data_IF_481541225782
#
_entry.id   IF_481541225782
#
_cell.length_a   1.000
_cell.length_b   1.000
_cell.length_c   1.000
_cell.angle_alpha   90.00
_cell.angle_beta   90.00
_cell.angle_gamma   90.00
#
_symmetry.space_group_name_H-M   'P 1'
#
loop_
_entity.id
_entity.type
_entity.pdbx_description
1 polymer ?
#
# COMPACT_ATOMS: atom_id res chain seq x y z
N UNK A 1 -12.34 6.58 -20.61
CA UNK A 1 -11.95 7.20 -19.66
C UNK A 1 -10.47 7.86 -19.67
N UNK A 2 -10.03 9.21 -19.79
CA UNK A 2 -8.82 9.23 -19.34
C UNK A 2 -8.85 9.51 -18.29
N UNK A 3 -7.38 9.26 -17.50
CA UNK A 3 -6.88 9.63 -15.54
C UNK A 3 -6.95 10.79 -15.49
N UNK A 4 -7.76 11.09 -14.62
CA UNK A 4 -7.72 12.83 -13.93
C UNK A 4 -6.40 13.09 -13.69
N UNK A 5 -5.78 13.90 -13.98
CA UNK A 5 -4.50 14.48 -13.92
C UNK A 5 -4.08 14.02 -12.65
N UNK A 6 -4.46 14.72 -11.50
CA UNK A 6 -4.15 14.39 -10.01
C UNK A 6 -3.58 12.45 -10.19
N UNK A 7 -4.48 11.68 -10.36
CA UNK A 7 -4.32 9.99 -10.24
C UNK A 7 -2.96 10.00 -11.18
N UNK A 8 -2.76 10.54 -11.94
CA UNK A 8 -1.83 10.39 -13.07
C UNK A 8 -0.06 10.68 -12.24
N UNK A 9 -0.27 11.67 -11.66
CA UNK A 9 0.98 12.10 -10.84
C UNK A 9 0.85 11.51 -9.44
N UNK A 10 0.24 10.71 -9.41
CA UNK A 10 0.26 10.23 -8.07
C UNK A 10 0.77 8.70 -7.93
N UNK A 11 0.86 8.11 -9.53
CA UNK A 11 0.87 6.69 -10.27
C UNK A 11 2.32 7.19 -10.73
N UNK A 12 2.77 8.66 -11.23
CA UNK A 12 4.15 8.71 -11.18
C UNK A 12 4.96 8.89 -9.91
N UNK A 13 4.67 9.63 -8.75
CA UNK A 13 5.37 9.59 -7.59
C UNK A 13 5.69 8.06 -7.28
N UNK A 14 4.42 7.36 -7.25
CA UNK A 14 4.73 5.73 -6.74
C UNK A 14 5.58 5.39 -7.70
N UNK A 15 5.47 5.68 -9.04
CA UNK A 15 6.47 4.70 -9.86
C UNK A 15 7.94 5.23 -9.87
N UNK A 16 7.86 6.40 -9.94
CA UNK A 16 9.48 6.82 -9.20
C UNK A 16 9.94 6.26 -7.71
N UNK A 17 9.37 6.52 -7.01
CA UNK A 17 9.71 5.71 -5.68
C UNK A 17 10.18 3.90 -6.33
N UNK A 18 9.04 3.53 -6.15
CA UNK A 18 8.54 1.83 -6.14
C UNK A 18 9.38 1.56 -8.14
N UNK A 19 10.01 1.96 -8.77
CA UNK A 19 10.47 1.67 -9.68
C UNK A 19 9.42 1.03 -10.83
N UNK A 20 9.97 0.28 -11.44
CA UNK A 20 9.50 -0.86 -12.39
C UNK A 20 8.75 -1.90 -12.00
N UNK A 21 8.68 -1.64 -10.43
CA UNK A 21 8.29 -2.71 -9.56
C UNK A 21 6.31 -2.93 -9.90
N UNK A 22 6.06 -3.82 -10.65
CA UNK A 22 4.24 -4.37 -10.62
C UNK A 22 3.81 -4.40 -9.21
N UNK A 23 2.96 -4.27 -8.78
CA UNK A 23 1.96 -4.30 -7.38
C UNK A 23 2.21 -6.32 -7.28
N UNK A 24 2.43 -6.62 -6.17
CA UNK A 24 2.59 -8.13 -5.54
C UNK A 24 1.41 -8.95 -6.25
N UNK A 25 1.72 -9.94 -6.74
CA UNK A 25 0.76 -11.06 -7.42
C UNK A 25 1.01 -11.83 -6.27
N UNK A 26 -0.22 -12.74 -6.14
CA UNK A 26 -1.52 -11.97 -5.24
C UNK A 26 -0.78 -10.92 -5.15
N UNK A 27 -1.99 -9.78 -4.42
CA UNK A 27 -1.77 -8.83 -4.18
C UNK A 27 -1.37 -8.77 -2.37
N UNK A 28 -0.50 -8.19 -1.81
CA UNK A 28 -0.31 -8.41 -0.30
C UNK A 28 0.15 -7.13 -0.03
N UNK A 29 -0.19 -6.39 0.52
CA UNK A 29 0.34 -5.43 1.34
C UNK A 29 1.58 -5.14 2.30
N UNK A 30 1.99 -6.54 3.01
CA UNK A 30 3.29 -6.18 3.47
C UNK A 30 4.01 -6.48 2.48
N UNK A 31 4.10 -7.76 1.40
CA UNK A 31 4.83 -7.69 0.64
C UNK A 31 5.12 -6.20 -0.07
N UNK A 32 3.93 -5.72 -0.66
CA UNK A 32 4.27 -3.98 -1.41
C UNK A 32 5.02 -3.20 -0.38
N UNK A 33 4.55 -3.20 1.46
CA UNK A 33 5.48 -2.59 1.86
C UNK A 33 7.09 -2.79 1.91
N UNK A 34 7.47 -4.05 2.29
CA UNK A 34 9.19 -4.83 2.22
C UNK A 34 9.52 -4.19 0.81
N UNK A 35 8.82 -4.36 -0.27
CA UNK A 35 9.20 -3.57 -1.26
C UNK A 35 9.80 -2.15 -1.24
N UNK A 36 8.79 -1.21 -0.25
CA UNK A 36 9.09 -0.26 -0.66
C UNK A 36 10.58 0.18 0.60
N UNK A 37 10.50 -1.03 1.77
CA UNK A 37 11.95 -0.60 2.69
C UNK A 37 13.14 -0.86 1.69
N UNK A 38 13.28 -1.81 0.88
CA UNK A 38 14.29 -1.84 0.05
C UNK A 38 14.41 -0.56 -1.18
N UNK A 39 13.19 -0.41 -1.75
CA UNK A 39 13.88 1.19 -2.48
C UNK A 39 14.50 2.23 -1.55
N UNK A 40 13.44 2.09 -0.46
CA UNK A 40 14.06 3.52 0.38
C UNK A 40 15.64 3.28 0.85
N UNK A 41 16.23 1.94 0.74
CA UNK A 41 17.30 1.82 1.20
C UNK A 41 17.08 1.91 3.14
N UNK A 42 16.15 1.58 3.55
CA UNK A 42 15.60 1.65 5.06
C UNK A 42 14.45 0.79 5.64
N UNK A 43 14.97 0.33 6.87
CA UNK A 43 13.82 -0.67 7.15
C UNK A 43 12.47 -0.06 7.70
N UNK A 44 11.34 -1.00 7.19
CA UNK A 44 10.07 -0.73 7.16
C UNK A 44 9.65 -1.33 8.38
N UNK A 45 9.07 -1.38 9.79
CA UNK A 45 8.31 -2.27 10.47
C UNK A 45 7.39 -2.21 10.46
N UNK A 46 6.22 -3.13 10.66
CA UNK A 46 5.33 -2.96 10.48
C UNK A 46 4.83 -3.37 12.24
N UNK A 47 4.16 -2.52 12.66
CA UNK A 47 3.68 -3.14 14.45
C UNK A 47 2.02 -2.87 14.72
N UNK A 48 1.75 -3.89 14.82
CA UNK A 48 0.14 -4.52 15.12
C UNK A 48 -0.25 -3.82 16.58
N UNK A 49 -1.18 -3.37 16.67
CA UNK A 49 -1.79 -2.71 18.08
C UNK A 49 -3.05 -2.46 18.29
N UNK A 50 -4.03 -3.77 18.74
CA UNK A 50 -5.27 -4.08 19.41
C UNK A 50 -5.55 -1.73 19.78
N UNK A 51 -6.23 -1.35 19.13
CA UNK A 51 -7.07 -0.11 19.12
C UNK A 51 -7.88 -0.38 20.07
N UNK A 52 -7.58 0.89 21.02
CA UNK A 52 -8.92 1.40 22.17
C UNK A 52 -9.65 2.59 21.06
N UNK A 53 -10.75 2.83 22.20
CA UNK A 53 -11.38 4.06 21.18
C UNK A 53 -10.83 5.50 21.60
N UNK A 54 -10.94 6.02 20.66
CA UNK A 54 -9.57 7.24 20.52
C UNK A 54 -8.01 7.33 20.18
N UNK A 55 -7.80 5.89 19.65
CA UNK A 55 -6.25 6.19 18.87
C UNK A 55 -6.69 6.23 17.11
N UNK A 56 -5.74 7.36 16.46
CA UNK A 56 -5.79 6.93 15.10
C UNK A 56 -6.11 5.48 14.34
N UNK A 57 -5.98 5.22 13.71
CA UNK A 57 -6.16 3.97 12.53
C UNK A 57 -4.70 3.18 12.09
N UNK A 58 -3.96 4.30 12.02
CA UNK A 58 -2.69 4.11 12.01
C UNK A 58 -1.57 5.13 12.41
N UNK A 59 -0.49 4.90 12.42
CA UNK A 59 0.71 5.76 12.45
C UNK A 59 1.90 5.72 12.08
N UNK A 60 2.28 6.59 11.25
CA UNK A 60 3.93 6.69 10.61
C UNK A 60 4.77 7.09 12.54
N UNK A 61 5.88 6.45 12.52
CA UNK A 61 6.92 6.90 13.27
C UNK A 61 8.09 6.37 12.47
N UNK A 62 9.51 7.39 12.83
CA UNK A 62 10.50 7.48 12.85
C UNK A 62 11.39 7.47 13.82
N UNK A 63 12.29 6.42 13.95
CA UNK A 63 13.38 6.36 14.61
C UNK A 63 14.98 6.39 14.00
N UNK A 64 15.99 6.20 14.41
CA UNK A 64 17.21 5.98 14.43
C UNK A 64 17.83 5.23 13.03
N UNK A 65 16.88 3.66 13.37
CA UNK A 65 16.95 2.63 12.38
C UNK A 65 15.90 2.56 11.30
N UNK A 66 14.74 2.53 11.77
CA UNK A 66 13.70 1.90 10.66
C UNK A 66 12.71 3.51 11.02
N UNK A 67 11.68 2.95 9.67
CA UNK A 67 10.27 4.01 10.15
C UNK A 67 9.48 2.61 10.32
N UNK A 68 8.49 3.18 11.45
CA UNK A 68 7.64 2.19 11.65
C UNK A 68 6.35 2.92 11.74
N UNK A 69 5.49 1.70 10.82
CA UNK A 69 4.31 1.37 10.53
C UNK A 69 3.19 1.18 11.91
N UNK A 70 2.95 1.83 12.98
CA UNK A 70 1.82 1.09 13.60
C UNK A 70 0.35 0.77 12.90
N UNK A 71 -0.80 0.15 13.49
CA UNK A 71 -1.62 -0.34 12.85
C UNK A 71 -2.49 -1.13 13.21
N UNK A 72 -4.15 -0.80 13.14
CA UNK A 72 -4.87 -1.80 14.11
C UNK A 72 -5.31 -2.90 13.78
N UNK A 73 -5.11 -3.17 14.62
CA UNK A 73 -5.61 -5.19 14.37
C UNK A 73 -7.36 -5.64 14.85
N UNK A 74 -7.78 -4.77 15.58
CA UNK A 74 -9.21 -5.02 15.81
C UNK A 74 -10.12 -4.13 14.94
N UNK A 75 -9.78 -4.90 13.57
CA UNK A 75 -10.64 -4.12 12.59
C UNK A 75 -10.40 -4.88 11.62
N UNK A 76 -11.35 -4.81 10.65
CA UNK A 76 -11.63 -5.67 9.37
C UNK A 76 -10.15 -5.73 8.59
N UNK A 77 -9.82 -7.23 8.08
CA UNK A 77 -8.99 -7.26 7.24
C UNK A 77 -8.73 -6.12 5.95
N UNK A 78 -9.11 -5.93 5.35
CA UNK A 78 -10.06 -4.88 4.32
C UNK A 78 -9.57 -3.55 4.98
N UNK A 79 -9.86 -3.06 6.19
CA UNK A 79 -9.57 -2.02 6.77
C UNK A 79 -8.31 -1.65 7.65
N UNK A 80 -7.45 -2.92 7.61
CA UNK A 80 -6.15 -3.13 7.81
C UNK A 80 -5.22 -3.15 6.95
N UNK A 81 -5.67 -3.63 5.77
CA UNK A 81 -4.87 -3.47 4.40
C UNK A 81 -4.94 -1.94 4.32
N UNK A 82 -6.05 -1.43 4.40
CA UNK A 82 -6.16 0.42 3.73
C UNK A 82 -5.38 0.99 4.86
N UNK A 83 -5.38 0.74 5.91
CA UNK A 83 -4.43 1.31 6.93
C UNK A 83 -2.84 1.18 6.64
N UNK A 84 -2.29 0.36 6.32
CA UNK A 84 -1.23 -0.17 5.93
C UNK A 84 -1.03 1.01 4.59
N UNK A 85 -1.51 0.84 3.72
CA UNK A 85 -1.27 1.44 2.33
C UNK A 85 -1.56 2.56 2.64
N UNK A 86 -2.47 3.30 3.34
CA UNK A 86 -2.19 4.66 3.91
C UNK A 86 -1.14 5.57 4.48
N UNK A 87 -0.70 4.78 5.42
CA UNK A 87 0.50 5.09 6.02
C UNK A 87 2.10 4.73 4.69
N UNK A 88 2.06 3.71 4.09
CA UNK A 88 2.83 3.62 2.90
C UNK A 88 2.97 4.77 1.80
N UNK A 89 1.52 5.22 1.58
CA UNK A 89 1.57 5.79 1.17
C UNK A 89 2.07 7.91 0.99
N UNK A 90 2.02 7.94 2.27
CA UNK A 90 2.93 9.07 2.97
C UNK A 90 4.35 8.83 2.86
N UNK A 91 4.78 7.79 2.95
CA UNK A 91 6.55 7.29 2.82
C UNK A 91 6.49 7.61 1.39
N UNK A 92 5.62 6.99 0.73
CA UNK A 92 5.83 7.29 -1.60
C UNK A 92 5.74 8.96 -1.66
N UNK A 93 4.62 9.73 -1.12
CA UNK A 93 4.55 10.87 -1.20
C UNK A 93 5.82 11.68 -0.56
N UNK A 94 6.32 10.87 0.03
CA UNK A 94 7.96 12.05 1.12
C UNK A 94 7.04 12.93 2.19
N UNK A 95 6.20 12.92 2.58
CA UNK A 95 5.28 13.52 3.51
C UNK A 95 6.43 13.40 4.96
N UNK A 96 7.04 12.26 5.24
CA UNK A 96 8.02 11.94 6.36
C UNK A 96 9.29 13.16 6.31
N UNK A 97 9.45 13.37 4.99
CA UNK A 97 10.40 14.18 5.06
C UNK A 97 10.60 15.87 5.77
N UNK A 98 9.37 15.83 5.75
CA UNK A 98 9.01 17.59 6.24
C UNK A 98 8.42 17.21 7.99
N UNK A 99 8.47 16.07 8.08
CA UNK A 99 8.47 15.68 9.89
C UNK A 99 9.61 15.37 10.37
N UNK A 100 10.66 15.40 9.88
CA UNK A 100 11.95 15.01 10.08
C UNK A 100 12.80 15.98 11.24
N UNK A 101 11.92 16.83 11.12
CA UNK A 101 12.82 18.14 12.40
C UNK A 101 12.56 17.50 13.99
N UNK A 102 13.41 17.83 15.30
CA UNK A 102 13.47 17.68 15.87
C UNK A 102 12.06 17.63 16.87
N UNK A 103 11.02 16.80 17.72
CA UNK A 103 9.60 17.52 18.32
C UNK A 103 10.01 18.27 19.20
N UNK A 104 9.63 19.03 18.68
CA UNK A 104 9.12 20.36 19.86
C UNK A 104 8.57 19.37 21.21
N UNK A 105 8.71 19.93 22.51
CA UNK A 105 8.55 19.50 23.36
C UNK A 105 7.22 19.79 23.99
N UNK A 106 5.95 20.04 23.02
CA UNK A 106 4.56 20.18 23.06
C UNK A 106 3.85 18.60 22.69
N UNK A 107 2.61 19.18 23.47
CA UNK A 107 1.98 17.94 22.84
C UNK A 107 1.62 17.76 21.52
N UNK A 108 1.50 16.42 21.47
CA UNK A 108 1.77 15.77 19.74
C UNK A 108 -0.21 16.18 19.32
N UNK A 109 -0.50 15.99 18.14
CA UNK A 109 -2.31 15.26 18.17
C UNK A 109 -2.70 14.58 19.05
N UNK A 110 -3.67 14.92 19.79
CA UNK A 110 -4.67 14.25 21.04
C UNK A 110 -4.48 12.81 20.14
N UNK A 111 -4.53 12.38 21.20
CA UNK A 111 -4.59 10.69 20.94
C UNK A 111 -3.12 10.30 20.61
N UNK A 112 -2.44 10.91 20.49
CA UNK A 112 -1.03 10.41 20.03
C UNK A 112 0.06 9.82 21.56
N UNK A 113 -0.60 11.03 22.38
CA UNK A 113 0.33 10.36 23.56
C UNK A 113 -0.66 9.27 24.34
N UNK A 114 -1.59 8.96 24.27
CA UNK A 114 -2.61 7.68 24.76
C UNK A 114 -1.77 6.44 23.88
N UNK A 115 -1.67 6.74 22.56
CA UNK A 115 -0.59 5.64 21.65
C UNK A 115 0.85 4.87 21.95
N UNK A 116 1.61 6.14 22.49
CA UNK A 116 2.91 6.08 22.99
C UNK A 116 3.11 5.43 24.30
N UNK A 117 1.98 5.83 24.92
CA UNK A 117 2.06 5.01 26.45
C UNK A 117 1.61 3.88 26.74
N UNK A 118 1.29 2.83 25.33
CA UNK A 118 0.68 1.77 25.04
C UNK A 118 1.94 0.64 24.07
N UNK A 119 2.81 1.89 23.49
CA UNK A 119 3.85 1.36 22.65
C UNK A 119 4.95 0.74 23.97
N UNK A 120 5.62 -0.21 23.67
CA UNK A 120 7.19 -0.70 24.43
C UNK A 120 7.61 0.41 24.65
N UNK A 121 8.37 0.76 25.64
CA UNK A 121 9.32 1.64 26.21
C UNK A 121 10.65 2.12 25.40
N UNK A 122 10.95 0.39 24.81
CA UNK A 122 12.18 0.83 24.22
C UNK A 122 12.08 1.38 22.99
N UNK A 123 10.72 1.50 22.03
CA UNK A 123 10.04 2.06 20.75
C UNK A 123 9.95 3.51 20.90
N UNK A 124 9.54 3.33 22.53
CA UNK A 124 9.22 5.13 22.51
C UNK A 124 10.45 6.25 22.66
N UNK A 125 11.41 5.41 23.54
CA UNK A 125 12.84 6.06 23.55
C UNK A 125 13.67 6.36 22.03
N UNK A 126 13.06 5.49 21.10
CA UNK A 126 13.92 5.33 20.03
C UNK A 126 12.93 6.18 19.13
N UNK A 127 11.79 7.04 19.39
CA UNK A 127 10.94 7.61 18.34
C UNK A 127 11.67 8.85 18.20
N UNK A 128 12.13 9.30 17.03
CA UNK A 128 12.88 10.38 16.98
C UNK A 128 11.77 11.55 16.60
N UNK A 129 10.71 11.47 15.59
CA UNK A 129 9.41 12.13 15.06
C UNK A 129 8.04 11.04 15.22
N UNK A 130 6.59 11.34 15.66
CA UNK A 130 5.57 11.35 14.62
C UNK A 130 5.15 12.35 13.76
N UNK A 131 4.53 11.78 13.18
CA UNK A 131 3.81 12.92 11.60
C UNK A 131 2.73 13.36 11.61
N UNK A 132 2.78 14.91 11.73
CA UNK A 132 1.27 15.65 11.69
C UNK A 132 1.15 15.74 9.96
N UNK A 133 -0.17 14.96 9.33
CA UNK A 133 0.18 15.66 7.95
C UNK A 133 -0.77 16.82 8.16
N UNK A 134 -0.73 17.67 7.01
CA UNK A 134 -1.93 18.92 6.45
C UNK A 134 -2.80 17.73 6.10
N UNK A 135 -4.23 18.94 5.82
CA UNK A 135 -4.95 18.11 4.79
C UNK A 135 -4.87 17.61 3.34
N UNK A 136 -3.71 18.49 2.61
CA UNK A 136 -3.36 18.45 1.64
C UNK A 136 -2.81 17.07 1.42
N UNK A 137 -1.91 16.68 2.40
CA UNK A 137 -0.53 14.98 2.93
C UNK A 137 -1.90 14.02 2.94
N UNK A 138 -2.60 14.40 3.89
CA UNK A 138 -4.01 13.34 4.17
C UNK A 138 -4.66 13.18 2.90
N UNK A 139 -4.96 13.95 2.27
CA UNK A 139 -5.61 13.89 0.91
C UNK A 139 -4.88 13.04 -0.55
N UNK A 140 -3.90 13.18 -0.27
CA UNK A 140 -2.70 12.66 -0.92
C UNK A 140 -2.57 11.22 -0.76
N UNK A 141 -1.99 10.92 -0.16
CA UNK A 141 -2.30 9.86 0.85
C UNK A 141 -3.05 9.08 0.66
N UNK A 142 -4.56 9.38 1.18
CA UNK A 142 -5.63 8.39 0.62
C UNK A 142 -6.12 8.00 -0.78
N UNK A 143 -5.63 9.35 -1.63
CA UNK A 143 -6.00 8.82 -2.92
C UNK A 143 -5.35 7.90 -3.57
N UNK A 144 -4.02 7.73 -3.26
CA UNK A 144 -3.04 6.79 -3.54
C UNK A 144 -3.23 4.99 -3.08
N UNK A 145 -3.54 5.31 -1.83
CA UNK A 145 -3.87 4.02 -0.84
C UNK A 145 -5.03 3.36 -1.89
N UNK A 146 -6.38 3.92 -1.95
CA UNK A 146 -7.37 3.70 -2.68
C UNK A 146 -6.93 3.76 -4.24
N UNK A 147 -6.14 4.20 -5.02
CA UNK A 147 -5.69 3.87 -6.15
C UNK A 147 -5.42 2.28 -6.42
N UNK A 148 -4.01 1.80 -5.40
CA UNK A 148 -3.56 0.85 -5.23
C UNK A 148 -4.47 -0.14 -4.65
N UNK A 149 -5.46 -0.03 -4.05
CA UNK A 149 -6.58 -0.68 -3.78
C UNK A 149 -7.29 -1.40 -4.78
N UNK A 150 -7.98 -0.64 -5.58
CA UNK A 150 -8.74 -0.69 -6.43
C UNK A 150 -7.61 -1.31 -7.56
N UNK A 151 -6.76 -0.31 -7.97
CA UNK A 151 -5.65 -1.78 -8.89
C UNK A 151 -5.49 -3.00 -8.64
N UNK A 152 -5.37 -3.15 -6.78
CA UNK A 152 -5.00 -4.86 -7.13
C UNK A 152 -6.33 -5.33 -7.06
N UNK A 153 -7.17 -5.20 -6.56
CA UNK A 153 -9.18 -5.94 -6.90
C UNK A 153 -9.42 -5.76 -8.47
N UNK A 154 -9.13 -5.08 -8.98
CA UNK A 154 -8.69 -4.95 -10.77
C UNK A 154 -8.54 -6.39 -11.15
N UNK A 155 -6.80 -6.72 -10.71
CA UNK A 155 -6.22 -7.27 -11.02
C UNK A 155 -6.60 -8.42 -10.70
N UNK A 156 -7.13 -8.47 -9.56
CA UNK A 156 -7.45 -9.96 -9.05
C UNK A 156 -8.42 -10.84 -9.81
N UNK A 157 -9.95 -9.37 -9.96
CA UNK A 157 -11.06 -9.65 -11.06
C UNK A 157 -10.52 -10.14 -11.90
N UNK A 158 -9.37 -9.19 -12.57
CA UNK A 158 -9.10 -10.20 -13.98
C UNK A 158 -8.36 -11.57 -14.31
N UNK A 159 -9.95 -11.70 -15.36
CA UNK A 159 -10.06 -13.29 -15.21
C UNK A 159 -8.59 -14.12 -15.56
N UNK A 160 -9.03 -14.96 -14.61
CA UNK A 160 -8.37 -16.43 -15.25
C UNK A 160 -8.43 -17.37 -16.48
N UNK A 161 -9.62 -16.37 -17.95
CA UNK A 161 -9.77 -16.69 -18.71
C UNK A 161 -9.06 -17.17 -20.18
N UNK A 162 -8.09 -16.83 -19.81
CA UNK A 162 -7.34 -16.92 -20.81
C UNK A 162 -6.66 -18.91 -20.97
N UNK A 163 -6.74 -19.44 -19.60
CA UNK A 163 -6.71 -20.92 -20.16
C UNK A 163 -7.73 -21.72 -20.17
N UNK A 164 -9.22 -21.61 -20.20
CA UNK A 164 -10.09 -22.01 -20.72
C UNK A 164 -10.87 -22.11 -21.64
N UNK A 165 -10.40 -20.63 -22.65
CA UNK A 165 -10.90 -20.61 -23.79
C UNK A 165 -10.22 -20.90 -24.81
N UNK A 166 -8.83 -20.91 -24.52
CA UNK A 166 -7.59 -21.58 -25.80
C UNK A 166 -8.16 -22.84 -26.04
N UNK A 167 -8.85 -24.04 -24.74
CA UNK A 167 -8.79 -25.16 -25.26
C UNK A 167 -10.03 -25.49 -26.32
N UNK A 168 -11.05 -24.36 -26.64
CA UNK A 168 -12.31 -24.40 -27.16
C UNK A 168 -12.22 -23.73 -28.52
N UNK A 169 -11.35 -22.79 -28.90
CA UNK A 169 -11.44 -22.49 -29.92
C UNK A 169 -9.87 -23.63 -30.70
N UNK A 170 -9.18 -24.19 -30.19
CA UNK A 170 -8.49 -24.93 -31.19
C UNK A 170 -9.25 -26.65 -31.66
N UNK A 171 -10.69 -26.43 -30.98
CA UNK A 171 -11.56 -27.73 -31.27
C UNK A 171 -12.14 -27.06 -32.55
N UNK A 172 -12.62 -26.08 -33.09
CA UNK A 172 -13.52 -25.35 -34.04
C UNK A 172 -12.68 -25.45 -35.47
N UNK A 173 -11.79 -25.22 -35.30
CA UNK A 173 -10.72 -24.86 -36.45
C UNK A 173 -9.95 -26.72 -37.31
N UNK A 174 -9.84 -27.63 -36.24
CA UNK A 174 -9.15 -29.06 -36.90
C UNK A 174 -10.70 -30.02 -37.57
N UNK A 175 -11.49 -29.22 -37.54
CA UNK A 175 -13.12 -30.13 -38.06
C UNK A 175 -13.12 -30.03 -39.93
N UNK A 176 -12.81 -28.87 -40.21
CA UNK A 176 -13.21 -28.67 -41.38
C UNK A 176 -12.04 -29.07 -42.38
N UNK A 177 -10.82 -29.63 -42.42
CA UNK A 177 -9.64 -29.85 -42.84
C UNK A 177 -9.74 -31.50 -43.27
N UNK A 178 -10.83 -31.79 -42.99
CA UNK A 178 -11.12 -33.38 -43.02
C UNK A 178 -12.25 -33.88 -43.98
N UNK A 179 -12.85 -32.76 -44.67
CA UNK A 179 -14.04 -33.51 -46.31
C UNK A 179 -13.46 -32.46 -47.37
N UNK A 180 -12.28 -33.18 -48.19
CA UNK A 180 -11.85 -32.69 -49.33
C UNK A 180 -11.00 -33.57 -50.14
N UNK A 181 -10.49 -34.80 -49.90
CA UNK A 181 -10.06 -35.94 -50.74
C UNK A 181 -10.80 -37.48 -50.36
N UNK A 182 -11.38 -37.38 -51.33
CA UNK A 182 -12.10 -38.79 -51.41
C UNK A 182 -13.18 -39.09 -52.97
N UNK A 183 -12.51 -38.45 -53.95
CA UNK A 183 -12.58 -39.19 -55.23
C UNK A 183 -11.49 -38.74 -56.50
N UNK A 184 -11.36 -39.94 -56.90
CA UNK A 184 -10.05 -40.37 -57.87
C UNK A 184 -9.91 -41.92 -57.63
#
# INVERSE_FOLDING_TARGET
MRAQPAHSALWEKYRQVMGDTSLPRPFDEVALVARLAERRGRPIELIPVDTRPNLPCGLLMVTDHADCIVYATDTTVLHQRHILLHEAAHLVCGHDRAARGPVPGGPGPAGTDALLSHLPDALVRRVLGRTVYTEPQEHEAELLASLICSRAAREAAAPQLAEGQQRRLGSMFGALAAWGRARG
#
